data_IF_494906315181
#
_entry.id   IF_494906315181
#
_cell.length_a   1.000
_cell.length_b   1.000
_cell.length_c   1.000
_cell.angle_alpha   90.00
_cell.angle_beta   90.00
_cell.angle_gamma   90.00
#
_symmetry.space_group_name_H-M   'P 1'
#
loop_
_entity.id
_entity.type
_entity.pdbx_description
1 polymer ?
#
# COMPACT_ATOMS: atom_id res chain seq x y z
N UNK A 1 -8.64 24.54 -16.02
CA UNK A 1 -6.93 23.27 -15.70
C UNK A 1 -7.72 22.28 -14.27
N UNK A 2 -7.55 21.19 -14.67
CA UNK A 2 -8.38 20.16 -13.45
C UNK A 2 -6.95 20.11 -12.45
N UNK A 3 -7.19 20.53 -11.46
CA UNK A 3 -6.21 20.83 -10.16
C UNK A 3 -5.71 18.75 -9.98
N UNK A 4 -5.13 18.80 -10.16
CA UNK A 4 -4.03 17.15 -9.76
C UNK A 4 -4.51 16.90 -8.90
N UNK A 5 -4.79 15.79 -8.15
CA UNK A 5 -5.06 15.66 -6.94
C UNK A 5 -3.80 15.23 -5.93
N UNK A 6 -3.38 15.92 -5.08
CA UNK A 6 -2.17 16.28 -4.18
C UNK A 6 -1.72 14.66 -3.85
N UNK A 7 -0.19 14.50 -4.46
CA UNK A 7 0.30 13.26 -3.56
C UNK A 7 0.20 13.18 -2.48
N UNK A 8 0.57 12.16 -1.93
CA UNK A 8 0.79 11.91 -0.65
C UNK A 8 2.30 12.03 0.42
N UNK A 9 2.12 11.74 0.94
CA UNK A 9 3.31 12.05 2.05
C UNK A 9 4.57 10.66 2.34
N UNK A 10 2.94 9.76 2.93
CA UNK A 10 3.60 8.41 2.96
C UNK A 10 2.56 7.54 3.14
N UNK A 11 3.20 6.59 3.42
CA UNK A 11 1.93 4.84 3.41
C UNK A 11 2.14 4.33 4.09
N UNK A 12 1.12 3.85 5.00
CA UNK A 12 1.06 2.35 5.80
C UNK A 12 0.30 1.57 5.32
N UNK A 13 1.24 0.21 4.89
CA UNK A 13 0.40 -1.07 4.20
C UNK A 13 0.05 -1.83 5.83
N UNK A 14 -0.86 -2.52 6.20
CA UNK A 14 -0.79 -3.61 7.17
C UNK A 14 -2.14 -4.80 6.63
N UNK A 15 -1.32 -5.63 6.97
CA UNK A 15 -1.99 -7.33 6.13
C UNK A 15 -2.69 -8.05 7.86
N UNK A 16 -3.28 -8.70 8.04
CA UNK A 16 -4.12 -9.87 9.08
C UNK A 16 -4.56 -10.73 7.75
N UNK A 17 -4.10 -12.23 8.68
CA UNK A 17 -4.93 -13.24 8.02
C UNK A 17 -5.97 -13.11 8.57
N UNK A 18 -7.41 -14.03 8.11
CA UNK A 18 -8.90 -13.57 8.44
C UNK A 18 -9.31 -14.81 8.24
N UNK A 19 -8.53 -15.78 7.48
CA UNK A 19 -9.28 -17.01 7.69
C UNK A 19 -7.73 -18.02 7.16
N UNK A 20 -7.85 -19.07 7.32
CA UNK A 20 -7.54 -20.46 6.55
C UNK A 20 -7.62 -21.52 6.37
N UNK A 21 -7.91 -21.80 5.44
CA UNK A 21 -8.16 -23.32 5.36
C UNK A 21 -7.65 -24.24 4.06
N UNK A 22 -7.42 -25.79 4.40
CA UNK A 22 -6.05 -26.47 3.90
C UNK A 22 -7.29 -27.62 3.53
N UNK A 23 -7.30 -28.09 2.39
CA UNK A 23 -8.54 -29.26 1.92
C UNK A 23 -7.69 -30.10 0.99
N UNK A 24 -7.73 -31.29 1.94
CA UNK A 24 -7.51 -32.28 0.67
C UNK A 24 -8.29 -32.48 -0.23
N UNK A 25 -8.12 -32.61 -1.71
CA UNK A 25 -9.05 -32.89 -2.93
C UNK A 25 -9.19 -34.49 -3.09
N UNK A 26 -10.14 -34.99 -2.17
CA UNK A 26 -10.26 -36.50 -2.02
C UNK A 26 -11.33 -36.78 -3.28
N UNK A 27 -11.63 -35.94 -3.97
CA UNK A 27 -13.32 -36.63 -4.64
C UNK A 27 -12.44 -36.32 -6.16
N UNK A 28 -11.48 -36.12 -6.70
CA UNK A 28 -11.43 -36.37 -8.38
C UNK A 28 -12.26 -35.31 -8.86
N UNK A 29 -12.54 -34.36 -8.68
CA UNK A 29 -13.65 -33.65 -9.48
C UNK A 29 -12.89 -32.04 -9.80
N UNK A 30 -11.56 -32.21 -10.12
CA UNK A 30 -10.71 -31.83 -10.96
C UNK A 30 -10.60 -30.15 -10.28
N UNK A 31 -10.92 -29.66 -9.25
CA UNK A 31 -10.92 -28.57 -8.44
C UNK A 31 -9.10 -28.84 -7.77
N UNK A 32 -8.65 -29.79 -7.93
CA UNK A 32 -7.36 -30.15 -6.77
C UNK A 32 -6.43 -29.55 -6.72
N UNK A 33 -5.93 -28.43 -7.17
CA UNK A 33 -4.35 -28.18 -6.56
C UNK A 33 -4.21 -26.47 -6.82
N UNK A 34 -5.37 -25.83 -6.08
CA UNK A 34 -5.70 -24.35 -6.10
C UNK A 34 -4.77 -23.88 -4.71
N UNK A 35 -4.37 -22.50 -4.93
CA UNK A 35 -3.83 -21.20 -3.85
C UNK A 35 -4.85 -20.76 -4.08
N UNK A 36 -5.96 -20.51 -3.32
CA UNK A 36 -7.22 -19.07 -3.41
C UNK A 36 -6.59 -17.97 -2.68
N UNK A 37 -6.79 -17.05 -2.23
CA UNK A 37 -6.52 -15.65 -1.99
C UNK A 37 -7.91 -14.78 -1.86
N UNK A 38 -8.57 -14.68 -0.87
CA UNK A 38 -9.13 -13.89 -0.52
C UNK A 38 -9.40 -12.20 0.01
N UNK A 39 -9.09 -11.41 -0.57
CA UNK A 39 -8.26 -10.04 -0.55
C UNK A 39 -9.89 -9.16 0.21
N UNK A 40 -9.62 -8.50 1.57
CA UNK A 40 -10.34 -7.37 1.58
C UNK A 40 -9.31 -6.23 1.73
N UNK A 41 -9.71 -5.18 0.43
CA UNK A 41 -8.55 -4.06 0.43
C UNK A 41 -9.27 -2.97 1.66
N UNK A 42 -8.92 -2.35 2.59
CA UNK A 42 -9.73 -1.09 2.85
C UNK A 42 -8.44 -0.03 2.48
N UNK A 43 -8.89 1.07 2.13
CA UNK A 43 -8.28 2.48 1.71
C UNK A 43 -8.87 3.32 2.61
N UNK A 44 -7.42 3.88 3.40
CA UNK A 44 -8.30 4.88 4.34
C UNK A 44 -6.84 6.80 3.76
N UNK A 45 -7.82 7.22 4.43
CA UNK A 45 -7.08 8.91 3.79
C UNK A 45 -6.41 9.65 5.33
N UNK A 46 -5.34 9.85 5.79
CA UNK A 46 -5.11 11.01 6.59
C UNK A 46 -4.91 12.36 6.39
N UNK A 47 -5.33 13.06 6.34
CA UNK A 47 -4.78 14.59 6.63
C UNK A 47 -4.41 15.08 7.62
N UNK A 48 -2.72 15.86 7.40
CA UNK A 48 -2.09 16.22 8.76
C UNK A 48 -1.49 17.84 7.93
N UNK A 49 -2.88 19.28 8.81
CA UNK A 49 -2.41 20.25 8.29
C UNK A 49 -3.55 21.44 8.66
N UNK A 50 -3.67 22.48 8.48
CA UNK A 50 -4.76 23.55 9.43
C UNK A 50 -5.56 23.73 8.32
N UNK A 51 -5.45 23.27 6.82
CA UNK A 51 -6.59 23.87 6.31
C UNK A 51 -7.35 22.22 6.44
N UNK A 52 -8.53 21.97 6.38
CA UNK A 52 -9.51 21.52 6.59
C UNK A 52 -9.28 20.71 5.31
N UNK A 53 -9.65 18.93 5.29
CA UNK A 53 -9.63 18.09 4.26
C UNK A 53 -9.78 18.76 2.95
N UNK A 54 -8.78 18.63 1.94
CA UNK A 54 -9.00 19.04 0.79
C UNK A 54 -10.19 18.12 -0.16
N UNK A 55 -11.02 18.89 -0.83
CA UNK A 55 -12.28 18.48 -1.16
C UNK A 55 -11.43 17.07 -2.59
N UNK A 56 -10.40 17.87 -3.10
CA UNK A 56 -9.72 16.61 -3.70
C UNK A 56 -9.18 15.25 -3.69
N UNK A 57 -9.41 15.21 -2.02
CA UNK A 57 -9.01 13.87 -1.69
C UNK A 57 -10.15 12.73 -1.94
N UNK A 58 -9.58 11.64 -2.48
CA UNK A 58 -10.01 10.50 -2.69
C UNK A 58 -11.23 10.45 -1.27
N UNK A 59 -12.35 9.96 -1.54
CA UNK A 59 -12.88 9.10 -0.43
C UNK A 59 -12.23 7.53 0.09
N UNK A 60 -12.49 7.22 1.49
CA UNK A 60 -12.24 6.02 1.72
C UNK A 60 -13.36 4.92 1.14
N UNK A 61 -12.53 3.71 1.47
CA UNK A 61 -13.33 2.66 0.34
C UNK A 61 -12.90 1.14 0.47
N UNK A 62 -13.64 0.41 0.31
CA UNK A 62 -13.47 -0.88 0.99
C UNK A 62 -13.70 -1.63 -0.60
N UNK A 63 -12.84 -3.02 -0.92
CA UNK A 63 -12.97 -3.52 -2.10
C UNK A 63 -12.25 -5.34 -1.68
N UNK A 64 -13.31 -6.01 -2.10
CA UNK A 64 -12.89 -7.42 -2.48
C UNK A 64 -12.13 -7.87 -3.42
N UNK A 65 -11.57 -9.04 -3.61
CA UNK A 65 -10.71 -9.17 -4.45
C UNK A 65 -10.45 -10.60 -4.13
N UNK A 66 -10.53 -11.51 -5.23
CA UNK A 66 -10.39 -13.26 -5.45
C UNK A 66 -9.12 -13.47 -6.32
N UNK A 67 -7.95 -14.06 -6.11
CA UNK A 67 -7.15 -14.25 -6.72
C UNK A 67 -6.97 -15.80 -6.37
N UNK A 68 -6.46 -16.97 -7.62
CA UNK A 68 -6.06 -18.16 -7.54
C UNK A 68 -5.12 -18.59 -8.86
N UNK A 69 -4.45 -19.57 -8.35
CA UNK A 69 -3.55 -20.04 -8.89
C UNK A 69 -3.39 -21.55 -8.90
N UNK A 70 -2.87 -22.21 -9.70
CA UNK A 70 -2.71 -23.92 -9.46
C UNK A 70 -1.66 -23.83 -9.10
N UNK A 71 -1.27 -24.89 -8.01
CA UNK A 71 -0.12 -25.23 -7.26
C UNK A 71 0.85 -26.71 -8.18
N UNK A 72 2.12 -26.13 -7.60
CA UNK A 72 2.82 -27.28 -8.20
C UNK A 72 2.83 -28.33 -7.65
N UNK A 73 2.80 -29.63 -8.40
CA UNK A 73 3.16 -31.18 -7.89
C UNK A 73 4.09 -31.33 -7.22
N UNK A 74 4.21 -32.12 -6.16
CA UNK A 74 3.26 -32.06 -5.08
C UNK A 74 2.60 -30.56 -4.63
N UNK A 75 1.60 -30.56 -4.50
CA UNK A 75 0.93 -29.64 -3.82
C UNK A 75 1.16 -28.91 -2.66
N UNK A 76 0.75 -29.70 -1.49
CA UNK A 76 1.36 -29.98 -0.42
C UNK A 76 2.90 -30.06 -0.16
N UNK A 77 3.88 -30.10 -0.65
CA UNK A 77 5.26 -30.01 -0.91
C UNK A 77 5.56 -28.93 -0.93
N UNK A 78 4.82 -28.13 -1.69
CA UNK A 78 5.12 -26.85 -2.74
C UNK A 78 4.11 -25.81 -1.24
N UNK A 79 3.65 -25.80 -0.63
CA UNK A 79 2.82 -25.19 0.48
C UNK A 79 3.81 -25.23 1.37
N UNK A 80 4.59 -26.45 1.90
CA UNK A 80 5.54 -26.42 3.05
C UNK A 80 6.50 -25.66 3.11
N UNK A 81 7.19 -25.58 1.74
CA UNK A 81 8.03 -24.48 0.96
C UNK A 81 7.91 -23.11 1.36
N UNK A 82 7.73 -22.90 2.85
CA UNK A 82 7.53 -21.13 3.50
C UNK A 82 7.32 -20.09 2.17
N UNK A 83 8.86 -20.01 2.33
CA UNK A 83 9.70 -18.87 1.12
C UNK A 83 9.15 -19.23 -0.28
N UNK A 84 8.31 -19.57 -0.88
CA UNK A 84 8.19 -20.08 -2.35
C UNK A 84 6.26 -19.92 -1.97
N UNK A 85 6.02 -20.40 -1.12
CA UNK A 85 4.75 -19.64 -0.86
C UNK A 85 4.72 -18.75 -0.39
N UNK A 86 5.04 -17.88 0.17
CA UNK A 86 5.26 -16.40 0.52
C UNK A 86 4.98 -15.72 -0.75
N UNK A 87 6.48 -15.94 -1.17
CA UNK A 87 6.54 -15.10 -3.27
C UNK A 87 5.39 -15.43 -3.61
N UNK A 88 4.48 -16.51 -3.72
CA UNK A 88 3.63 -17.18 -4.68
C UNK A 88 2.28 -16.35 -4.34
N UNK A 89 2.10 -15.71 -2.63
CA UNK A 89 1.07 -15.04 -2.57
C UNK A 89 1.26 -13.50 -2.33
N UNK A 90 2.37 -13.31 -2.96
CA UNK A 90 2.80 -11.76 -2.85
C UNK A 90 2.81 -11.23 -4.16
N UNK A 91 3.12 -12.37 -5.07
CA UNK A 91 2.92 -12.17 -6.30
C UNK A 91 1.72 -11.74 -7.20
N UNK A 92 0.71 -12.71 -6.61
CA UNK A 92 -0.69 -12.59 -7.04
C UNK A 92 -1.88 -11.99 -5.85
N UNK A 93 -1.31 -11.44 -4.66
CA UNK A 93 -1.23 -10.03 -4.01
C UNK A 93 -1.33 -8.99 -4.88
N UNK A 94 0.42 -8.74 -5.16
CA UNK A 94 0.42 -7.56 -5.95
C UNK A 94 -0.47 -7.39 -7.67
N UNK A 95 -0.49 -8.44 -8.43
CA UNK A 95 -1.46 -8.97 -9.45
C UNK A 95 -2.80 -8.21 -9.38
N UNK A 96 -3.57 -8.92 -8.06
CA UNK A 96 -5.12 -8.32 -7.90
C UNK A 96 -4.66 -6.64 -7.35
N UNK A 97 -3.83 -6.06 -6.48
CA UNK A 97 -3.90 -5.05 -6.34
C UNK A 97 -3.88 -3.69 -7.56
N UNK A 98 -2.59 -4.34 -9.08
CA UNK A 98 -2.29 -3.73 -9.63
C UNK A 98 -3.34 -3.74 -10.63
N UNK A 99 -4.15 -4.35 -10.70
CA UNK A 99 -5.60 -4.74 -11.26
C UNK A 99 -6.12 -3.16 -10.90
N UNK A 100 -6.34 -2.39 -9.99
CA UNK A 100 -6.77 -1.55 -9.47
C UNK A 100 -5.97 0.24 -10.08
N UNK A 101 -6.24 0.92 -10.78
CA UNK A 101 -5.55 1.51 -11.79
C UNK A 101 -4.65 2.95 -10.68
N UNK A 102 -6.01 3.37 -9.12
CA UNK A 102 -5.62 4.43 -8.19
C UNK A 102 -4.42 3.40 -7.54
N UNK A 103 -4.55 2.16 -6.77
CA UNK A 103 -3.55 1.54 -6.18
C UNK A 103 -2.22 1.51 -6.89
N UNK A 104 -2.15 1.39 -8.30
CA UNK A 104 -1.22 0.79 -9.19
C UNK A 104 -0.14 2.25 -9.20
N UNK A 105 -1.15 3.00 -9.29
CA UNK A 105 -0.54 4.45 -9.02
C UNK A 105 0.24 4.83 -7.96
N UNK A 106 -0.45 4.76 -6.89
CA UNK A 106 -0.44 5.11 -5.75
C UNK A 106 0.95 4.29 -4.76
N UNK A 107 0.69 2.83 -4.49
CA UNK A 107 1.50 2.33 -4.17
C UNK A 107 2.60 1.74 -4.80
N UNK A 108 3.68 1.80 -4.29
CA UNK A 108 5.24 1.44 -4.45
C UNK A 108 5.62 0.10 -4.63
N UNK A 109 6.16 -0.97 -5.73
CA UNK A 109 6.17 -1.94 -5.39
C UNK A 109 6.78 -2.62 -3.73
N UNK A 110 7.72 -1.89 -3.74
CA UNK A 110 8.49 -1.70 -2.36
C UNK A 110 7.59 -2.32 -1.02
N UNK A 111 6.44 -2.09 -1.15
CA UNK A 111 5.10 -2.03 -0.26
C UNK A 111 4.14 -3.38 -0.41
N UNK A 112 4.70 -4.24 -1.52
CA UNK A 112 3.71 -5.32 -1.75
C UNK A 112 3.90 -6.32 -0.90
N UNK A 113 5.24 -6.77 -0.36
CA UNK A 113 5.38 -7.52 0.22
C UNK A 113 4.79 -7.72 2.02
N UNK A 114 4.35 -6.24 2.09
CA UNK A 114 3.73 -5.70 3.58
C UNK A 114 2.34 -6.13 3.61
N UNK A 115 1.79 -6.12 2.03
CA UNK A 115 0.08 -6.68 2.09
C UNK A 115 0.31 -8.22 2.30
N UNK A 116 0.55 -8.88 2.35
CA UNK A 116 1.00 -10.36 2.39
C UNK A 116 1.24 -10.42 4.59
N UNK A 117 0.48 -10.76 5.36
CA UNK A 117 0.68 -10.99 6.61
C UNK A 117 1.67 -11.73 7.01
N UNK A 118 2.29 -11.34 8.21
CA UNK A 118 3.89 -12.01 8.68
C UNK A 118 3.27 -13.13 9.06
N UNK A 119 3.93 -14.51 8.25
CA UNK A 119 3.92 -15.86 9.17
C UNK A 119 2.57 -16.73 8.95
N UNK A 120 1.60 -16.07 7.57
CA UNK A 120 0.90 -16.69 7.28
C UNK A 120 1.49 -18.10 6.08
N UNK A 121 2.59 -17.75 5.68
CA UNK A 121 3.36 -19.20 5.10
C UNK A 121 3.56 -20.27 6.10
N UNK A 122 4.00 -19.70 7.01
CA UNK A 122 4.50 -20.91 8.42
C UNK A 122 3.09 -21.62 8.50
N UNK A 123 1.81 -20.71 9.14
CA UNK A 123 0.60 -21.39 8.84
C UNK A 123 0.17 -22.24 7.74
N UNK A 124 0.61 -21.94 6.77
CA UNK A 124 0.18 -22.26 5.52
C UNK A 124 0.99 -23.72 5.61
N UNK A 125 1.78 -23.48 5.79
CA UNK A 125 3.31 -25.29 6.02
C UNK A 125 2.40 -26.07 7.23
N UNK A 126 2.32 -25.23 7.77
CA UNK A 126 2.06 -26.25 9.11
C UNK A 126 0.66 -27.53 8.84
N UNK A 127 0.03 -26.90 8.62
CA UNK A 127 -1.61 -26.82 7.65
C UNK A 127 -1.37 -28.42 6.51
N UNK A 128 -0.49 -27.97 5.69
CA UNK A 128 -0.16 -28.75 4.72
C UNK A 128 0.61 -29.95 5.17
N UNK A 129 1.36 -29.94 6.07
CA UNK A 129 2.21 -31.18 7.01
C UNK A 129 1.47 -32.21 7.39
N UNK A 130 0.17 -31.43 7.96
CA UNK A 130 -0.80 -32.27 8.58
C UNK A 130 -1.57 -33.55 7.40
N UNK A 131 -1.45 -32.91 6.14
CA UNK A 131 -1.98 -34.11 5.26
C UNK A 131 -1.33 -35.39 5.18
N UNK A 132 -1.57 -36.10 5.76
CA UNK A 132 -1.10 -37.32 6.05
C UNK A 132 -1.31 -38.45 5.04
N UNK A 133 -1.77 -38.38 3.76
CA UNK A 133 -1.68 -39.49 2.64
C UNK A 133 -1.14 -39.14 1.31
N UNK A 134 -0.79 -39.93 0.60
CA UNK A 134 0.28 -39.36 -0.53
C UNK A 134 -1.15 -38.81 -1.67
N UNK A 135 -2.13 -39.48 -1.64
CA UNK A 135 -3.13 -38.40 -2.19
C UNK A 135 -3.66 -37.14 -1.75
N UNK A 136 -3.72 -37.33 -0.85
CA UNK A 136 -4.05 -35.62 -0.06
C UNK A 136 -2.55 -34.82 -0.48
N UNK A 137 -1.76 -35.31 -0.34
CA UNK A 137 -0.37 -34.23 -0.76
C UNK A 137 -0.02 -34.21 -1.87
N UNK A 138 -0.41 -34.49 -3.00
CA UNK A 138 -0.53 -34.66 -4.47
C UNK A 138 -2.03 -34.03 -4.86
N UNK A 139 -2.66 -33.56 -3.96
CA UNK A 139 -3.88 -32.77 -4.05
C UNK A 139 -4.89 -32.13 -3.21
N UNK A 140 -4.81 -31.24 -3.16
CA UNK A 140 -4.99 -30.21 -1.99
C UNK A 140 -5.00 -28.54 -2.93
N UNK A 141 -6.49 -27.66 -1.62
CA UNK A 141 -6.76 -26.64 -2.38
C UNK A 141 -6.78 -26.22 -0.72
N UNK A 142 -6.05 -25.08 -1.15
CA UNK A 142 -5.53 -23.87 0.11
C UNK A 142 -6.25 -22.70 -0.21
N UNK A 143 -6.79 -22.31 0.77
CA UNK A 143 -7.36 -20.67 0.85
C UNK A 143 -7.42 -20.10 2.14
N UNK A 144 -6.96 -18.80 2.22
CA UNK A 144 -6.12 -17.78 2.17
C UNK A 144 -6.83 -16.70 2.08
N UNK A 145 -7.67 -15.97 3.26
CA UNK A 145 -8.21 -15.15 3.60
C UNK A 145 -7.24 -14.07 4.36
N UNK A 146 -7.25 -12.80 3.67
CA UNK A 146 -6.66 -11.68 4.50
C UNK A 146 -6.98 -10.01 4.18
N UNK A 147 -7.04 -9.58 5.42
CA UNK A 147 -7.52 -7.99 5.06
C UNK A 147 -6.44 -7.00 4.87
N UNK A 148 -6.20 -6.15 3.69
CA UNK A 148 -5.13 -5.22 4.07
C UNK A 148 -5.50 -3.67 4.26
N UNK A 149 -4.87 -3.76 4.96
CA UNK A 149 -5.48 -1.87 5.15
C UNK A 149 -4.28 -0.73 4.53
N UNK A 150 -4.85 -0.15 3.78
CA UNK A 150 -3.63 0.73 2.92
C UNK A 150 -3.93 2.45 3.80
N UNK A 151 -3.21 3.23 4.60
CA UNK A 151 -3.31 4.49 5.21
C UNK A 151 -2.65 4.97 4.42
N UNK A 152 -3.19 6.36 3.17
CA UNK A 152 -2.76 7.13 2.77
C UNK A 152 -2.70 8.61 3.78
N UNK A 153 -1.28 9.12 3.46
CA UNK A 153 -1.01 10.58 4.92
C UNK A 153 -0.84 11.36 3.73
N UNK A 154 -1.13 12.22 3.73
CA UNK A 154 -0.95 13.78 3.77
C UNK A 154 -0.61 14.64 4.31
N UNK A 155 0.65 15.05 4.39
CA UNK A 155 1.02 16.51 5.07
C UNK A 155 0.87 17.83 4.23
N UNK A 156 0.20 18.73 4.71
CA UNK A 156 0.11 20.06 4.22
C UNK A 156 1.11 20.76 3.49
N UNK A 157 2.12 20.66 4.56
CA UNK A 157 3.31 21.14 4.19
C UNK A 157 3.83 20.61 2.79
N UNK A 158 4.27 19.63 2.83
CA UNK A 158 5.01 18.42 1.69
C UNK A 158 3.90 18.51 0.79
N UNK A 159 3.00 18.40 0.78
CA UNK A 159 1.81 18.45 -0.25
C UNK A 159 2.03 20.54 -1.17
N UNK A 160 2.30 20.75 -0.53
CA UNK A 160 2.15 22.32 -0.89
C UNK A 160 3.89 22.52 -1.82
N UNK A 161 5.23 22.12 -0.72
CA UNK A 161 6.04 21.96 -1.47
C UNK A 161 6.21 21.48 -2.42
N UNK A 162 5.43 20.53 -2.69
CA UNK A 162 5.26 19.31 -4.12
C UNK A 162 4.98 20.04 -5.04
N UNK A 163 4.16 20.54 -4.50
CA UNK A 163 2.44 21.60 -5.78
C UNK A 163 3.75 22.61 -6.41
N UNK A 164 4.77 23.20 -5.51
CA UNK A 164 5.66 24.57 -5.87
C UNK A 164 6.65 23.74 -7.01
N UNK A 165 7.59 22.73 -6.71
CA UNK A 165 8.34 22.08 -7.18
C UNK A 165 7.46 21.42 -8.76
N UNK A 166 6.48 21.04 -8.76
CA UNK A 166 5.81 20.30 -10.14
C UNK A 166 5.77 21.95 -11.02
N UNK A 167 5.26 22.99 -10.42
CA UNK A 167 5.30 24.46 -10.65
C UNK A 167 6.37 24.93 -11.46
N UNK A 168 7.40 24.13 -11.05
CA UNK A 168 8.87 24.68 -11.38
C UNK A 168 9.15 26.23 -11.00
N UNK A 169 8.70 26.78 -10.44
CA UNK A 169 8.93 28.16 -9.42
C UNK A 169 9.89 28.01 -8.15
N UNK A 170 10.88 26.56 -8.28
CA UNK A 170 12.05 26.81 -7.28
C UNK A 170 13.22 27.22 -7.82
N UNK A 171 13.71 27.29 -9.46
CA UNK A 171 14.40 27.49 -10.04
C UNK A 171 14.88 29.23 -10.64
N UNK A 172 15.14 29.82 -9.02
CA UNK A 172 15.17 31.73 -9.27
C UNK A 172 16.29 31.89 -8.69
N UNK A 173 17.74 30.93 -8.35
CA UNK A 173 18.54 32.23 -8.10
C UNK A 173 18.67 33.65 -9.18
N UNK A 174 17.83 33.83 -9.50
CA UNK A 174 18.17 35.73 -10.28
C UNK A 174 18.55 36.62 -9.29
N UNK A 175 19.97 36.81 -9.80
CA UNK A 175 20.78 37.97 -9.41
C UNK A 175 19.86 39.22 -10.20
N UNK A 176 19.34 40.19 -9.46
CA UNK A 176 18.10 40.67 -10.16
C UNK A 176 17.21 41.59 -9.80
N UNK A 177 17.51 42.67 -9.40
CA UNK A 177 16.61 43.86 -9.14
C UNK A 177 15.31 43.88 -9.92
N UNK A 178 14.15 43.42 -9.19
CA UNK A 178 12.95 43.05 -10.15
C UNK A 178 11.81 42.26 -9.13
N UNK A 179 10.50 43.01 -9.62
CA UNK A 179 9.82 42.55 -8.30
C UNK A 179 9.22 40.63 -8.63
N UNK A 180 9.16 40.64 -6.92
CA UNK A 180 8.77 39.52 -6.67
C UNK A 180 7.68 38.32 -7.22
N UNK A 181 7.70 37.21 -8.01
CA UNK A 181 6.45 36.96 -8.32
C UNK A 181 5.79 36.37 -7.31
N UNK A 182 4.13 35.92 -7.31
CA UNK A 182 3.30 36.40 -6.13
C UNK A 182 2.98 35.22 -5.63
N UNK A 183 3.99 34.41 -5.47
CA UNK A 183 4.23 33.22 -4.57
C UNK A 183 5.69 32.73 -4.01
N UNK A 184 6.23 33.68 -3.50
CA UNK A 184 7.24 33.40 -2.61
C UNK A 184 7.19 32.75 -1.32
N UNK A 185 7.09 31.24 -0.80
CA UNK A 185 6.99 31.13 0.50
C UNK A 185 8.68 31.04 0.86
N UNK A 186 9.02 32.07 1.80
CA UNK A 186 10.44 32.45 2.25
C UNK A 186 10.32 31.49 3.44
N UNK A 187 10.77 29.91 3.42
CA UNK A 187 11.25 29.39 4.28
C UNK A 187 12.64 29.55 4.76
N UNK A 188 12.36 30.77 5.83
CA UNK A 188 13.99 31.29 6.57
C UNK A 188 14.31 29.99 7.41
N UNK A 189 15.75 29.53 6.53
CA UNK A 189 16.30 28.76 7.49
C UNK A 189 17.02 29.34 8.67
N UNK A 190 16.12 29.05 9.91
CA UNK A 190 16.62 29.65 11.16
C UNK A 190 17.31 28.05 11.50
N UNK A 191 18.71 28.34 11.61
CA UNK A 191 19.76 27.35 12.24
C UNK A 191 21.39 28.65 12.80
N UNK A 192 20.48 29.19 13.35
CA UNK A 192 21.98 29.55 14.22
C UNK A 192 21.56 31.01 15.33
N UNK A 193 21.25 30.53 16.58
CA UNK A 193 21.67 30.49 17.91
C UNK A 193 20.57 31.65 18.43
N UNK A 194 20.30 31.59 19.38
CA UNK A 194 19.71 32.82 20.78
C UNK A 194 18.37 32.37 21.09
N UNK A 195 18.25 31.95 22.57
CA UNK A 195 17.25 32.09 22.83
C UNK A 195 16.06 33.33 23.17
N UNK A 196 14.62 33.14 22.31
CA UNK A 196 13.80 33.56 23.61
C UNK A 196 12.29 33.67 22.40
N UNK A 197 11.69 33.15 23.34
CA UNK A 197 10.13 33.37 23.02
C UNK A 197 9.74 34.18 21.22
N UNK A 198 9.39 33.85 20.52
CA UNK A 198 8.49 34.30 19.39
C UNK A 198 7.74 33.29 18.76
N UNK A 199 6.55 33.00 18.76
CA UNK A 199 5.53 32.65 17.71
C UNK A 199 5.89 32.72 16.60
N UNK A 200 6.00 32.06 15.48
CA UNK A 200 5.98 32.22 14.72
C UNK A 200 4.34 32.10 13.73
N UNK A 201 3.93 33.27 13.73
CA UNK A 201 2.60 33.35 12.69
C UNK A 201 2.76 33.24 11.50
N UNK A 202 2.40 32.19 10.92
CA UNK A 202 2.66 32.06 9.16
C UNK A 202 1.38 32.88 8.78
N UNK A 203 1.77 33.93 8.20
CA UNK A 203 0.19 34.99 7.75
C UNK A 203 0.39 35.08 6.15
N UNK A 204 -0.20 34.28 5.92
CA UNK A 204 -0.72 34.57 4.03
C UNK A 204 -1.62 35.44 3.67
N UNK A 205 -1.30 36.35 3.49
CA UNK A 205 -2.14 37.72 2.30
C UNK A 205 -2.77 36.96 1.30
N UNK A 206 -4.01 36.07 1.68
CA UNK A 206 -4.98 36.02 0.41
C UNK A 206 -5.46 37.39 -0.36
N UNK A 207 -5.61 37.59 -1.40
CA UNK A 207 -6.50 38.30 -2.17
C UNK A 207 -7.79 38.26 -1.90
#
# INVERSE_FOLDING_TARGET
MDAAAPRPSSYAITAETTGLDVDPDLAGHGRGRDLVLHLTVTETHKWFGIGGRSALLRRPRSLRRQAWTALPCPAAGYLQCSGECRRLMVRLTTQELRKDEALRRMIPMAYCNDAVPTGVEALVAERAAALTTDSCRRACRCEVAFRIDIEVVYDEVEVLLQACADAGELSGAGDGDGDAPPCAIDVAAGLRGGDDDVAAGVRARLP
#
